data_IF_060668383508
#
_entry.id   IF_060668383508
#
_cell.length_a   1.000
_cell.length_b   1.000
_cell.length_c   1.000
_cell.angle_alpha   90.00
_cell.angle_beta   90.00
_cell.angle_gamma   90.00
#
_symmetry.space_group_name_H-M   'P 1'
#
loop_
_entity.id
_entity.type
_entity.pdbx_description
1 polymer ?
#
# COMPACT_ATOMS: atom_id res chain seq x y z
N UNK A 1 -3.70 -6.87 20.35
CA UNK A 1 -2.33 -6.67 21.06
C UNK A 1 -1.42 -7.65 20.28
N UNK A 2 -0.50 -6.99 19.53
CA UNK A 2 0.22 -7.86 18.99
C UNK A 2 1.35 -9.35 19.77
N UNK A 3 0.79 -10.81 19.11
CA UNK A 3 1.29 -11.82 19.57
C UNK A 3 2.61 -12.33 18.99
N UNK A 4 3.49 -13.42 19.97
CA UNK A 4 4.48 -14.03 19.27
C UNK A 4 4.33 -14.91 17.92
N UNK A 5 2.99 -15.27 17.77
CA UNK A 5 2.04 -16.21 16.46
C UNK A 5 2.50 -15.22 15.53
N UNK A 6 1.98 -13.81 15.61
CA UNK A 6 1.98 -13.02 14.54
C UNK A 6 3.03 -12.68 13.66
N UNK A 7 3.65 -12.76 14.20
CA UNK A 7 5.82 -12.56 14.01
C UNK A 7 5.71 -13.78 13.24
N UNK A 8 5.63 -14.82 13.66
CA UNK A 8 5.79 -16.18 12.90
C UNK A 8 5.26 -16.66 11.76
N UNK A 9 3.85 -16.31 11.62
CA UNK A 9 2.97 -16.05 10.75
C UNK A 9 3.93 -14.75 9.74
N UNK A 10 3.54 -13.52 10.00
CA UNK A 10 4.60 -12.81 8.98
C UNK A 10 6.16 -13.38 8.79
N UNK A 11 7.11 -13.56 9.51
CA UNK A 11 8.11 -13.72 9.32
C UNK A 11 8.31 -15.54 7.90
N UNK A 12 7.28 -16.34 8.37
CA UNK A 12 7.01 -17.43 7.42
C UNK A 12 6.82 -16.85 6.00
N UNK A 13 5.57 -16.36 5.88
CA UNK A 13 4.36 -16.14 5.27
C UNK A 13 5.56 -15.15 4.10
N UNK A 14 5.76 -13.91 4.94
CA UNK A 14 5.87 -12.58 4.16
C UNK A 14 5.07 -11.54 4.64
N UNK A 15 3.96 -11.82 4.80
CA UNK A 15 2.33 -10.79 5.32
C UNK A 15 2.00 -11.87 6.59
N UNK A 16 0.97 -10.78 6.94
CA UNK A 16 0.10 -11.23 8.33
C UNK A 16 -1.19 -10.44 7.89
N UNK A 17 -2.33 -10.83 8.05
CA UNK A 17 -3.44 -10.92 8.04
C UNK A 17 -4.50 -10.44 9.62
N UNK A 18 -4.71 -9.23 9.70
CA UNK A 18 -5.40 -8.56 10.68
C UNK A 18 -6.77 -8.50 10.63
N UNK A 19 -7.74 -9.36 10.60
CA UNK A 19 -9.12 -8.82 10.24
C UNK A 19 -9.34 -7.66 11.79
N UNK A 20 -10.70 -7.01 11.23
CA UNK A 20 -11.42 -5.95 11.81
C UNK A 20 -10.43 -5.32 13.32
N UNK A 21 -9.15 -4.84 12.76
CA UNK A 21 -8.50 -4.56 13.76
C UNK A 21 -9.03 -2.26 13.72
N UNK A 22 -9.48 -2.76 12.78
CA UNK A 22 -10.34 -0.89 13.31
C UNK A 22 -12.31 -1.34 12.71
N UNK A 23 -12.37 -0.61 13.91
CA UNK A 23 -14.18 -0.55 14.05
C UNK A 23 -14.50 0.71 12.90
N UNK A 24 -15.75 0.95 12.44
CA UNK A 24 -16.11 1.51 11.31
C UNK A 24 -16.31 3.06 12.23
N UNK A 25 -16.27 3.41 13.26
CA UNK A 25 -16.22 4.74 14.10
C UNK A 25 -14.72 4.80 13.70
N UNK A 26 -13.66 3.80 14.31
CA UNK A 26 -12.35 4.42 13.76
C UNK A 26 -11.77 4.88 12.42
N UNK A 27 -12.08 4.54 11.01
CA UNK A 27 -12.77 4.81 10.21
C UNK A 27 -13.31 6.05 9.51
N UNK A 28 -13.88 6.36 10.15
CA UNK A 28 -15.20 7.15 9.52
C UNK A 28 -14.58 8.38 8.95
N UNK A 29 -13.55 9.29 9.90
CA UNK A 29 -13.27 10.45 9.57
C UNK A 29 -11.75 10.27 8.47
N UNK A 30 -11.10 9.05 7.80
CA UNK A 30 -10.54 8.79 7.21
C UNK A 30 -11.42 8.48 6.04
N UNK A 31 -12.59 7.68 6.02
CA UNK A 31 -13.49 7.18 4.76
C UNK A 31 -14.35 8.47 4.64
N UNK A 32 -15.00 9.08 5.35
CA UNK A 32 -15.22 10.55 5.17
C UNK A 32 -14.14 11.73 4.53
N UNK A 33 -13.09 12.37 4.62
CA UNK A 33 -11.98 12.65 4.09
C UNK A 33 -11.61 12.29 2.29
N UNK A 34 -11.25 10.47 2.50
CA UNK A 34 -11.41 10.05 1.32
C UNK A 34 -12.72 10.28 0.23
N UNK A 35 -13.95 10.76 0.56
CA UNK A 35 -14.95 10.46 -0.22
C UNK A 35 -14.61 12.26 -0.60
N UNK A 36 -14.34 12.88 0.33
CA UNK A 36 -14.01 14.38 0.35
C UNK A 36 -13.23 14.68 -1.12
N UNK A 37 -12.17 14.29 -1.15
CA UNK A 37 -10.60 13.79 -2.27
C UNK A 37 -11.42 13.32 -3.51
N UNK A 38 -12.79 12.01 -3.52
CA UNK A 38 -12.87 11.80 -4.66
C UNK A 38 -13.44 12.92 -4.96
N UNK A 39 -14.32 13.32 -4.63
CA UNK A 39 -15.83 14.57 -5.17
C UNK A 39 -15.29 15.55 -5.50
N UNK A 40 -14.03 15.90 -4.91
CA UNK A 40 -13.41 17.07 -5.17
C UNK A 40 -11.58 16.95 -4.81
N UNK A 41 -11.04 16.45 -6.22
CA UNK A 41 -9.37 16.22 -6.18
C UNK A 41 -8.61 16.94 -5.90
N UNK A 42 -9.17 18.54 -6.08
CA UNK A 42 -8.58 19.93 -6.23
C UNK A 42 -8.30 20.20 -4.84
N UNK A 43 -9.23 19.42 -3.97
CA UNK A 43 -9.55 19.70 -2.04
C UNK A 43 -8.17 19.10 -1.42
N UNK A 44 -7.54 18.55 -1.89
CA UNK A 44 -6.16 18.35 -1.39
C UNK A 44 -5.21 19.18 -0.99
N UNK A 45 -4.31 19.22 0.23
CA UNK A 45 -3.47 19.93 0.50
C UNK A 45 -2.47 20.38 -0.48
N UNK A 46 -1.64 21.47 -1.11
CA UNK A 46 -0.44 21.24 -1.44
C UNK A 46 0.68 20.49 -1.15
N UNK A 47 1.20 19.95 -2.31
CA UNK A 47 2.27 18.66 -2.12
C UNK A 47 1.55 17.30 -2.30
N UNK A 48 0.19 17.13 -2.23
CA UNK A 48 -0.51 15.85 -2.03
C UNK A 48 -0.23 15.31 -3.96
N UNK A 49 -0.27 14.60 -4.04
CA UNK A 49 0.02 13.86 -5.37
C UNK A 49 -1.31 12.99 -5.54
N UNK A 50 -2.01 13.64 -7.02
CA UNK A 50 -3.13 13.10 -7.24
C UNK A 50 -2.94 12.16 -8.26
N UNK A 51 -2.91 10.54 -8.52
CA UNK A 51 -3.39 9.49 -9.60
C UNK A 51 -4.64 9.53 -10.49
N UNK A 52 -4.65 9.43 -11.45
CA UNK A 52 -6.31 8.92 -12.16
C UNK A 52 -6.11 7.80 -12.82
N UNK A 53 -7.21 6.81 -13.45
CA UNK A 53 -7.05 5.92 -13.79
C UNK A 53 -7.01 6.31 -15.20
N UNK A 54 -6.28 5.19 -15.59
CA UNK A 54 -5.26 5.28 -17.14
C UNK A 54 -4.25 6.71 -17.41
N UNK A 55 -4.17 6.94 -16.12
CA UNK A 55 -2.53 8.04 -16.11
C UNK A 55 -1.58 7.47 -16.36
N UNK A 56 -1.31 7.70 -17.95
CA UNK A 56 0.57 7.73 -18.35
C UNK A 56 1.07 9.09 -18.22
N UNK A 57 2.45 9.25 -18.40
CA UNK A 57 3.24 10.20 -18.14
C UNK A 57 3.15 11.06 -19.55
N UNK A 58 2.49 10.82 -20.28
CA UNK A 58 1.87 11.50 -21.46
C UNK A 58 0.55 12.28 -21.27
N UNK A 59 -0.70 11.72 -20.36
CA UNK A 59 -1.59 12.30 -20.70
C UNK A 59 -1.96 12.81 -19.54
N UNK A 60 -0.74 13.28 -18.25
CA UNK A 60 -1.57 13.96 -17.30
C UNK A 60 -2.38 15.09 -17.35
N UNK A 61 -1.82 15.90 -18.67
CA UNK A 61 -2.32 17.56 -18.97
C UNK A 61 -2.99 17.61 -19.97
N UNK A 62 -4.04 16.41 -20.43
CA UNK A 62 -5.16 17.08 -21.06
C UNK A 62 -6.09 16.68 -20.04
N UNK A 63 -7.40 17.29 -20.34
CA UNK A 63 -8.67 18.00 -19.94
C UNK A 63 -9.41 16.66 -19.90
N UNK A 64 -9.50 15.44 -20.46
CA UNK A 64 -9.92 13.97 -21.10
C UNK A 64 -9.14 13.25 -19.42
N UNK A 65 -7.95 13.61 -18.73
CA UNK A 65 -7.36 12.82 -17.83
C UNK A 65 -7.88 13.47 -16.64
N UNK A 66 -8.18 14.68 -16.89
CA UNK A 66 -8.61 15.49 -15.07
C UNK A 66 -10.26 14.72 -15.25
N UNK A 67 -10.93 14.15 -16.11
CA UNK A 67 -12.40 13.23 -15.75
C UNK A 67 -12.01 12.30 -15.36
N UNK A 68 -11.16 11.57 -15.67
CA UNK A 68 -11.08 10.16 -15.41
C UNK A 68 -10.87 9.87 -13.44
N UNK A 69 -11.71 8.90 -12.75
CA UNK A 69 -11.97 8.77 -11.74
C UNK A 69 -10.78 8.62 -10.67
N UNK A 70 -10.55 9.42 -9.91
CA UNK A 70 -9.46 9.42 -8.70
C UNK A 70 -8.94 8.01 -8.52
N UNK A 71 -7.48 7.90 -8.84
CA UNK A 71 -6.56 5.64 -8.86
C UNK A 71 -6.20 6.10 -7.25
N UNK A 72 -5.89 7.08 -7.05
CA UNK A 72 -5.10 6.83 -5.40
C UNK A 72 -4.41 8.89 -5.23
N UNK A 73 -4.18 8.66 -4.36
CA UNK A 73 -2.79 10.07 -3.67
C UNK A 73 -1.82 9.75 -3.10
N UNK A 74 -0.82 10.56 -3.26
CA UNK A 74 0.93 9.74 -2.40
C UNK A 74 1.14 11.50 -1.37
N UNK A 75 1.16 11.03 -0.39
CA UNK A 75 2.06 12.37 0.84
C UNK A 75 0.85 12.59 1.57
N UNK A 76 -0.38 11.99 1.47
CA UNK A 76 -1.52 12.38 2.73
C UNK A 76 -1.07 12.80 3.94
N UNK A 77 -0.57 11.66 4.89
CA UNK A 77 0.15 11.86 5.75
C UNK A 77 0.97 12.96 6.72
N UNK A 78 2.19 13.34 5.38
CA UNK A 78 2.49 14.42 5.38
C UNK A 78 1.71 15.78 5.36
N UNK A 79 0.57 16.04 4.79
CA UNK A 79 -0.05 17.48 4.51
C UNK A 79 -1.19 17.35 4.91
N UNK A 80 -1.89 16.02 4.96
CA UNK A 80 -3.75 16.05 5.64
C UNK A 80 -3.28 15.49 7.42
N UNK A 81 -4.01 16.19 8.18
CA UNK A 81 -4.16 16.12 9.59
C UNK A 81 -4.85 15.12 9.93
N UNK A 82 -5.63 14.61 8.85
CA UNK A 82 -7.32 13.28 8.96
C UNK A 82 -5.75 11.96 8.89
N UNK A 83 -5.07 11.53 7.55
CA UNK A 83 -4.70 10.67 7.73
C UNK A 83 -3.16 10.52 8.17
N UNK A 84 -2.72 11.89 8.63
CA UNK A 84 -0.96 12.06 9.89
C UNK A 84 -2.04 11.45 11.62
N UNK A 85 -2.89 11.84 11.62
CA UNK A 85 -3.79 10.85 13.18
C UNK A 85 -4.13 9.25 12.89
N UNK A 86 -4.27 9.26 11.52
CA UNK A 86 -4.29 7.99 11.72
C UNK A 86 -3.54 6.99 11.39
N UNK A 87 -2.35 7.15 11.00
CA UNK A 87 -1.20 6.42 10.44
C UNK A 87 -0.34 6.13 11.92
N UNK A 88 -1.15 7.36 13.10
CA UNK A 88 0.29 6.88 14.07
C UNK A 88 -1.11 5.91 15.35
N UNK A 89 -2.23 5.34 15.02
CA UNK A 89 -2.96 4.94 15.52
C UNK A 89 -2.10 3.64 15.79
N UNK A 90 -2.71 3.74 17.85
CA UNK A 90 -2.02 2.71 18.28
C UNK A 90 -1.71 1.48 18.25
N UNK A 91 -2.95 1.20 17.83
CA UNK A 91 -3.51 -0.29 17.23
C UNK A 91 -2.46 -0.52 16.55
N UNK A 92 -2.18 0.15 15.11
CA UNK A 92 -1.00 -0.06 13.77
C UNK A 92 0.48 0.12 14.52
N UNK A 93 0.45 1.25 15.30
CA UNK A 93 1.96 1.25 15.63
C UNK A 93 2.09 -0.24 16.87
N UNK A 94 1.60 -0.66 17.58
CA UNK A 94 1.53 -1.77 18.23
C UNK A 94 1.99 -3.20 17.23
N UNK A 95 1.46 -3.04 16.46
CA UNK A 95 2.05 -4.19 15.51
C UNK A 95 3.16 -4.16 14.84
N UNK A 96 2.92 -2.86 14.27
CA UNK A 96 4.26 -2.24 13.33
C UNK A 96 5.39 -2.52 14.25
N UNK A 97 5.38 -2.04 15.33
CA UNK A 97 6.68 -1.94 16.68
C UNK A 97 7.16 -3.28 16.83
N UNK A 98 6.28 -4.07 16.91
CA UNK A 98 6.09 -5.73 17.10
C UNK A 98 6.93 -6.47 15.79
N UNK A 99 6.59 -5.70 14.56
CA UNK A 99 7.65 -6.63 13.30
C UNK A 99 8.62 -5.93 13.03
N UNK A 100 9.07 -4.30 13.66
CA UNK A 100 10.15 -3.80 13.15
C UNK A 100 11.17 -3.67 13.98
N UNK A 101 10.04 -3.37 15.44
CA UNK A 101 10.92 -2.48 16.99
C UNK A 101 10.54 -1.65 17.17
N UNK A 102 11.30 -0.25 18.01
CA UNK A 102 10.07 0.27 19.18
C UNK A 102 10.52 2.24 18.25
N UNK A 103 11.58 1.49 17.02
CA UNK A 103 11.67 3.46 16.44
C UNK A 103 11.10 2.88 14.86
N UNK A 104 10.18 3.43 14.72
CA UNK A 104 9.78 3.37 13.51
C UNK A 104 9.18 5.23 12.73
N UNK A 105 9.01 5.04 11.57
CA UNK A 105 8.41 6.06 10.90
C UNK A 105 7.45 5.25 9.91
N UNK A 106 6.85 6.46 9.55
CA UNK A 106 6.00 6.60 8.11
C UNK A 106 6.45 7.12 7.12
N UNK A 107 7.37 6.09 6.71
CA UNK A 107 8.38 6.34 5.37
C UNK A 107 7.45 6.98 4.10
N UNK A 108 6.49 6.15 3.62
CA UNK A 108 5.78 6.84 2.71
C UNK A 108 4.22 6.19 2.85
N UNK A 109 3.33 7.37 2.30
CA UNK A 109 2.04 6.64 2.40
C UNK A 109 1.41 7.16 0.69
N UNK A 110 -0.28 6.02 0.77
CA UNK A 110 -0.92 6.28 -0.28
C UNK A 110 -2.01 5.62 -0.09
N UNK A 111 -2.63 6.79 -0.89
CA UNK A 111 -4.18 5.79 -0.91
C UNK A 111 -4.63 5.58 -2.24
N UNK A 112 -5.21 4.13 -2.30
CA UNK A 112 -5.00 3.29 -3.60
C UNK A 112 -6.37 3.07 -3.28
N UNK A 113 -7.39 3.30 -4.96
CA UNK A 113 -8.57 3.34 -4.56
C UNK A 113 -8.89 2.34 -6.57
N UNK A 114 -10.33 1.55 -6.26
CA UNK A 114 -10.45 0.79 -7.55
C UNK A 114 -11.79 1.45 -7.32
N UNK A 115 -12.10 2.21 -8.52
CA UNK A 115 -13.48 2.20 -9.09
C UNK A 115 -14.15 0.86 -9.38
N UNK A 116 -15.35 1.30 -9.86
CA UNK A 116 -16.24 0.25 -10.72
C UNK A 116 -15.25 0.09 -12.17
N UNK A 117 -14.57 -0.78 -12.74
CA UNK A 117 -13.92 -1.28 -13.65
C UNK A 117 -12.36 -0.87 -13.34
N UNK A 118 -12.17 -0.27 -12.49
CA UNK A 118 -10.70 -0.72 -12.12
C UNK A 118 -9.74 -1.22 -12.60
N UNK A 119 -8.78 -1.24 -12.44
CA UNK A 119 -7.41 -1.92 -13.30
C UNK A 119 -7.07 -2.90 -12.12
N UNK A 120 -6.48 -4.02 -12.85
CA UNK A 120 -5.69 -4.31 -11.68
C UNK A 120 -3.97 -3.47 -10.96
N UNK A 121 -3.74 -4.34 -10.51
CA UNK A 121 -1.66 -4.68 -9.98
C UNK A 121 -1.14 -5.25 -10.21
N UNK A 122 -0.51 -5.52 -11.54
CA UNK A 122 0.40 -6.96 -11.36
C UNK A 122 1.37 -7.03 -10.47
N UNK A 123 1.64 -8.44 -10.47
CA UNK A 123 2.74 -8.77 -9.12
C UNK A 123 4.04 -7.84 -9.20
N UNK A 124 4.76 -7.38 -8.03
CA UNK A 124 5.46 -6.46 -7.93
C UNK A 124 5.89 -6.71 -6.18
N UNK A 125 7.16 -6.05 -5.89
CA UNK A 125 7.49 -5.81 -4.33
C UNK A 125 7.15 -4.30 -3.86
N UNK A 126 7.05 -3.86 -3.56
CA UNK A 126 7.35 -2.22 -2.40
C UNK A 126 8.85 -1.87 -2.73
N UNK A 127 9.50 -3.29 -1.94
CA UNK A 127 11.18 -2.39 -2.55
C UNK A 127 11.71 -2.70 -3.84
N UNK A 128 10.70 -3.08 -4.64
CA UNK A 128 11.23 -2.53 -6.25
C UNK A 128 11.00 -0.85 -6.36
N UNK A 129 10.65 -0.37 -5.69
CA UNK A 129 10.29 1.33 -5.73
C UNK A 129 10.78 1.76 -4.89
N UNK A 130 11.45 1.26 -3.62
CA UNK A 130 11.71 1.75 -2.63
C UNK A 130 13.84 1.28 -1.99
N UNK A 131 13.99 0.49 -2.56
CA UNK A 131 15.08 0.46 -2.40
C UNK A 131 15.42 0.89 -1.25
N UNK A 132 14.68 0.30 0.45
CA UNK A 132 15.08 0.79 1.48
C UNK A 132 15.93 -0.64 2.21
N UNK A 133 16.77 0.27 2.64
CA UNK A 133 18.01 -1.07 3.31
C UNK A 133 18.07 -0.50 4.94
N UNK A 134 18.29 -1.87 6.08
CA UNK A 134 17.98 -3.47 5.58
C UNK A 134 16.79 -3.76 4.90
N UNK A 135 16.90 -4.72 4.06
CA UNK A 135 15.59 -4.95 3.07
C UNK A 135 14.43 -5.05 4.15
N UNK A 136 14.80 -6.21 5.07
CA UNK A 136 13.86 -6.13 6.22
C UNK A 136 13.11 -5.24 7.08
N UNK A 137 13.36 -4.04 7.11
CA UNK A 137 12.88 -2.76 7.48
C UNK A 137 12.02 -1.94 7.22
N UNK A 138 11.22 -2.23 6.61
CA UNK A 138 10.14 -1.85 5.28
C UNK A 138 9.10 -3.06 5.64
N UNK A 139 7.69 -2.65 6.26
CA UNK A 139 6.81 -2.91 6.27
C UNK A 139 5.66 -2.50 6.18
N UNK A 140 4.72 -2.91 5.29
CA UNK A 140 3.35 -2.03 4.63
C UNK A 140 2.09 -2.28 5.15
N UNK A 141 1.45 -1.62 5.88
CA UNK A 141 0.12 -1.98 6.16
C UNK A 141 -0.71 -1.00 5.55
N UNK A 142 -1.73 -2.14 4.72
CA UNK A 142 -2.65 -2.13 3.75
C UNK A 142 -3.70 -1.99 4.07
N UNK A 143 -4.39 -0.99 4.54
CA UNK A 143 -5.59 -0.40 5.52
C UNK A 143 -6.60 -0.97 4.72
N UNK A 144 -7.75 -2.08 4.77
CA UNK A 144 -8.78 -1.77 4.24
C UNK A 144 -9.94 -0.71 4.60
N UNK A 145 -10.26 0.06 3.58
CA UNK A 145 -11.31 1.56 4.19
C UNK A 145 -13.12 0.16 4.24
N UNK A 146 -13.27 -0.71 2.71
CA UNK A 146 -14.05 -0.65 2.30
C UNK A 146 -13.83 -2.54 2.08
N UNK A 147 -14.99 -3.58 2.41
CA UNK A 147 -14.60 -4.90 1.79
C UNK A 147 -13.58 -5.29 0.93
N UNK A 148 -12.90 -5.86 0.72
CA UNK A 148 -12.12 -6.54 0.11
C UNK A 148 -12.43 -7.80 -0.30
N UNK A 149 -13.08 -8.11 -1.75
CA UNK A 149 -13.85 -9.81 -1.97
C UNK A 149 -12.62 -10.03 -3.74
N UNK A 150 -12.78 -11.17 -3.83
CA UNK A 150 -12.30 -11.71 -4.82
C UNK A 150 -12.43 -10.59 -6.35
N UNK A 151 -14.24 -10.22 -6.30
CA UNK A 151 -14.93 -9.84 -7.61
C UNK A 151 -14.11 -8.07 -8.00
N UNK A 152 -14.16 -7.42 -6.14
CA UNK A 152 -13.77 -5.90 -6.72
C UNK A 152 -11.76 -6.16 -6.14
N UNK A 153 -11.06 -7.30 -6.78
CA UNK A 153 -9.86 -6.50 -6.48
C UNK A 153 -9.07 -7.19 -5.29
N UNK A 154 -9.33 -7.97 -4.07
CA UNK A 154 -8.57 -7.85 -3.08
C UNK A 154 -7.39 -8.21 -3.15
N UNK A 155 -6.20 -8.11 -1.98
CA UNK A 155 -5.04 -8.68 -2.49
C UNK A 155 -4.38 -10.01 -2.49
N UNK A 156 -3.40 -10.27 -3.23
CA UNK A 156 -3.04 -11.67 -3.75
C UNK A 156 -1.12 -11.68 -3.17
N UNK A 157 -0.87 -12.20 -2.59
CA UNK A 157 0.54 -12.36 -1.71
C UNK A 157 1.01 -13.93 -2.00
N UNK A 158 2.17 -14.38 -2.42
CA UNK A 158 3.44 -15.42 -3.01
C UNK A 158 3.93 -15.88 -1.64
N UNK A 159 3.32 -16.50 -0.58
CA UNK A 159 4.03 -16.76 0.74
C UNK A 159 5.37 -16.85 0.55
N UNK A 160 6.48 -16.86 1.36
CA UNK A 160 8.12 -17.03 1.69
C UNK A 160 8.67 -16.05 0.63
N UNK A 161 8.02 -15.30 -0.45
CA UNK A 161 8.44 -15.07 -1.61
C UNK A 161 9.75 -13.70 -1.13
N UNK A 162 9.30 -13.12 -0.21
CA UNK A 162 9.99 -12.16 0.40
C UNK A 162 11.33 -12.96 0.96
N UNK A 163 11.55 -14.03 1.05
CA UNK A 163 12.91 -14.70 1.39
C UNK A 163 13.79 -14.34 0.54
N UNK A 164 13.22 -14.62 -1.18
CA UNK A 164 14.25 -13.89 -1.88
C UNK A 164 15.21 -12.98 -2.27
N UNK A 165 14.78 -12.08 -1.30
CA UNK A 165 15.15 -10.65 -1.63
C UNK A 165 14.75 -9.69 -2.56
N UNK A 166 15.16 -8.47 -3.19
CA UNK A 166 14.46 -7.99 -3.94
C UNK A 166 14.87 -8.58 -5.43
N UNK A 167 13.70 -8.67 -6.16
CA UNK A 167 13.76 -9.11 -7.75
C UNK A 167 14.28 -7.72 -8.62
N UNK A 168 14.86 -8.36 -9.67
CA UNK A 168 15.10 -7.61 -10.78
C UNK A 168 13.75 -7.21 -11.28
N UNK A 169 13.32 -5.95 -12.31
CA UNK A 169 12.24 -5.41 -12.69
C UNK A 169 12.06 -5.04 -14.00
N UNK A 170 11.69 -6.00 -14.76
CA UNK A 170 11.49 -5.45 -16.12
C UNK A 170 10.02 -5.08 -16.71
N UNK A 171 10.01 -4.15 -18.10
CA UNK A 171 8.83 -3.85 -18.42
C UNK A 171 7.54 -5.28 -18.41
N UNK A 172 6.59 -4.77 -18.11
CA UNK A 172 5.46 -5.78 -18.45
C UNK A 172 4.78 -5.66 -20.07
N UNK A 173 5.49 -6.61 -20.73
CA UNK A 173 4.98 -6.92 -22.27
C UNK A 173 3.67 -6.84 -22.76
N UNK A 174 2.42 -6.97 -21.58
CA UNK A 174 1.39 -6.71 -22.03
C UNK A 174 0.90 -4.49 -21.17
N UNK A 175 1.95 -4.27 -20.43
CA UNK A 175 1.42 -3.33 -20.00
C UNK A 175 2.71 -2.46 -19.51
N UNK A 176 3.07 -1.80 -20.79
CA UNK A 176 4.65 -1.17 -20.62
C UNK A 176 4.88 -0.25 -19.79
N UNK A 177 3.78 0.42 -18.81
CA UNK A 177 4.17 1.27 -18.15
C UNK A 177 3.81 0.95 -16.63
N UNK A 178 3.83 -0.61 -16.38
CA UNK A 178 4.18 -1.21 -15.23
C UNK A 178 5.44 -2.20 -15.48
N UNK A 179 5.80 -2.03 -13.93
CA UNK A 179 7.23 -3.39 -14.11
C UNK A 179 6.96 -4.19 -13.81
N UNK A 180 7.56 -5.55 -14.00
CA UNK A 180 6.86 -6.58 -13.48
C UNK A 180 8.15 -7.30 -12.62
N UNK A 181 8.47 -8.11 -11.94
CA UNK A 181 9.79 -8.79 -10.92
C UNK A 181 10.23 -9.86 -12.46
N UNK A 182 11.46 -10.21 -12.32
CA UNK A 182 12.10 -11.19 -13.42
C UNK A 182 12.44 -12.31 -12.23
N UNK A 183 11.73 -13.27 -12.21
CA UNK A 183 11.32 -14.20 -11.81
C UNK A 183 12.37 -16.07 -12.20
N UNK A 184 12.81 -15.61 -13.47
CA UNK A 184 13.46 -16.58 -14.20
C UNK A 184 14.26 -17.48 -13.81
N UNK A 185 14.08 -18.66 -13.82
CA UNK A 185 15.34 -19.66 -12.77
C UNK A 185 14.96 -19.93 -11.10
N UNK A 186 13.63 -18.97 -10.75
CA UNK A 186 13.54 -18.95 -9.19
C UNK A 186 11.70 -19.56 -9.23
N UNK A 187 12.36 -20.76 -8.09
CA UNK A 187 10.79 -21.02 -7.76
C UNK A 187 10.23 -20.33 -6.96
N UNK A 188 9.68 -19.56 -7.14
CA UNK A 188 8.05 -18.73 -6.37
C UNK A 188 6.82 -19.55 -6.31
N UNK A 189 6.33 -19.31 -5.15
CA UNK A 189 4.75 -20.10 -4.97
C UNK A 189 3.65 -19.67 -5.91
N UNK A 190 2.41 -20.38 -5.51
CA UNK A 190 1.52 -19.25 -6.49
C UNK A 190 0.67 -18.39 -5.51
N UNK A 191 0.41 -17.39 -6.08
CA UNK A 191 -0.24 -16.47 -4.86
C UNK A 191 -1.39 -17.04 -4.27
N UNK A 192 -1.71 -16.45 -3.41
CA UNK A 192 -2.79 -16.54 -2.27
C UNK A 192 -3.83 -15.19 -1.90
N UNK A 193 -5.20 -15.29 -2.35
CA UNK A 193 -6.06 -14.67 -2.08
C UNK A 193 -6.35 -14.02 -0.73
N UNK A 194 -6.48 -12.91 -0.60
CA UNK A 194 -6.92 -12.52 0.93
C UNK A 194 -7.95 -11.50 0.94
N UNK A 195 -9.41 -12.14 0.72
CA UNK A 195 -10.31 -11.18 0.82
C UNK A 195 -10.71 -11.24 1.97
N UNK A 196 -10.78 -9.90 2.68
CA UNK A 196 -10.97 -9.49 4.07
C UNK A 196 -12.14 -7.80 4.51
N UNK A 197 -13.02 -8.12 5.51
CA UNK A 197 -14.01 -6.76 5.82
C UNK A 197 -13.22 -5.86 5.75
N UNK A 198 -13.90 -5.13 6.08
CA UNK A 198 -13.36 -3.30 6.09
C UNK A 198 -12.87 -3.20 7.22
N UNK A 199 -11.77 -2.50 8.05
CA UNK A 199 -11.08 -1.76 9.17
C UNK A 199 -10.07 -3.08 9.42
N UNK A 200 -9.70 -4.28 8.03
CA UNK A 200 -8.70 -5.13 8.45
C UNK A 200 -7.39 -4.71 7.61
N UNK A 201 -6.52 -5.08 8.27
CA UNK A 201 -4.89 -4.73 7.83
C UNK A 201 -4.43 -5.80 7.79
N UNK A 202 -3.73 -5.71 6.45
CA UNK A 202 -2.88 -6.50 5.83
C UNK A 202 -1.10 -6.02 5.89
N UNK A 203 -0.85 -6.49 6.80
CA UNK A 203 0.79 -5.95 7.11
C UNK A 203 1.86 -7.07 5.86
N UNK A 204 3.11 -6.92 5.22
CA UNK A 204 3.28 -7.38 4.59
C UNK A 204 4.90 -6.81 4.01
N UNK A 205 6.20 -7.80 4.20
CA UNK A 205 7.16 -7.17 4.30
C UNK A 205 7.28 -6.51 2.91
N UNK A 206 8.55 -5.40 2.62
CA UNK A 206 8.82 -4.74 1.69
C UNK A 206 9.55 -5.50 -0.10
N UNK A 207 9.42 -6.67 0.59
CA UNK A 207 10.25 -8.10 -0.60
C UNK A 207 9.13 -9.16 -0.72
N UNK A 208 7.83 -9.10 -0.19
CA UNK A 208 7.02 -9.83 -0.67
C UNK A 208 5.95 -9.20 -1.61
N UNK A 209 6.30 -10.35 -2.78
CA UNK A 209 5.19 -10.58 -4.17
C UNK A 209 4.54 -10.66 -3.96
N UNK A 210 3.37 -9.21 -4.14
CA UNK A 210 2.15 -8.66 -4.21
C UNK A 210 1.58 -8.41 -5.60
N UNK A 211 -0.14 -8.41 -5.68
CA UNK A 211 -0.99 -8.69 -6.28
C UNK A 211 -2.08 -7.82 -6.55
N UNK A 212 -2.82 -7.71 -7.43
CA UNK A 212 -4.64 -7.45 -7.12
C UNK A 212 -4.97 -6.92 -8.43
N UNK A 213 -6.17 -7.85 -8.67
CA UNK A 213 -7.23 -8.30 -10.08
C UNK A 213 -7.94 -6.88 -9.66
N UNK A 214 -8.36 -6.58 -11.36
CA UNK A 214 -9.30 -5.81 -11.47
C UNK A 214 -10.86 -5.62 -10.56
N UNK A 215 -11.04 -4.51 -10.52
CA UNK A 215 -12.28 -4.59 -9.57
C UNK A 215 -13.48 -4.36 -10.99
N UNK A 216 -14.39 -5.78 -10.74
CA UNK A 216 -15.56 -6.25 -11.65
C UNK A 216 -16.59 -5.97 -10.82
N UNK A 217 -16.90 -5.28 -9.97
CA UNK A 217 -17.94 -4.66 -9.28
C UNK A 217 -18.30 -3.28 -9.54
N UNK A 218 -19.66 -2.91 -8.88
CA UNK A 218 -20.06 -1.69 -9.30
C UNK A 218 -19.66 -0.83 -7.85
N UNK A 219 -18.92 -0.89 -6.97
CA UNK A 219 -18.71 -0.65 -6.00
C UNK A 219 -17.27 -0.09 -5.55
N UNK A 220 -17.10 0.85 -5.10
CA UNK A 220 -15.19 1.27 -4.56
C UNK A 220 -14.67 -0.07 -3.86
N UNK A 221 -13.48 -0.14 -4.37
CA UNK A 221 -12.67 -0.26 -3.01
C UNK A 221 -11.45 0.54 -2.77
N UNK A 222 -11.57 0.64 -1.39
CA UNK A 222 -10.74 1.61 -0.89
C UNK A 222 -9.85 1.45 -0.03
N UNK A 223 -8.63 1.73 0.26
CA UNK A 223 -7.34 1.78 0.89
C UNK A 223 -6.39 2.20 1.11
N UNK A 224 -6.05 2.71 2.30
CA UNK A 224 -5.05 3.28 2.96
C UNK A 224 -3.43 2.21 2.93
N UNK A 225 -2.70 2.98 2.14
CA UNK A 225 -1.41 2.26 2.45
C UNK A 225 -0.59 3.10 3.25
N UNK A 226 0.11 2.20 4.37
CA UNK A 226 1.18 3.26 5.10
C UNK A 226 2.59 2.28 4.84
N UNK A 227 3.33 2.51 4.71
CA UNK A 227 5.02 1.94 4.59
C UNK A 227 6.00 2.72 5.63
N UNK A 228 6.04 1.62 6.52
CA UNK A 228 6.61 2.11 8.14
C UNK A 228 7.99 1.43 7.67
N UNK A 229 8.81 2.21 7.98
CA UNK A 229 10.56 1.92 8.03
C UNK A 229 11.42 1.73 9.14
N UNK A 230 12.06 1.43 9.52
CA UNK A 230 12.62 1.88 10.92
C UNK A 230 13.36 2.71 10.94
N UNK A 231 13.64 3.90 12.15
CA UNK A 231 14.12 5.44 11.75
C UNK A 231 15.59 5.04 11.32
N UNK A 232 16.28 4.04 11.53
CA UNK A 232 17.75 3.64 10.98
C UNK A 232 17.76 3.44 9.17
N UNK A 233 16.52 2.90 9.17
CA UNK A 233 16.40 2.92 7.63
C UNK A 233 16.83 3.77 6.25
N UNK A 234 17.55 3.52 5.18
CA UNK A 234 17.40 4.57 4.44
C UNK A 234 17.48 3.79 2.57
N UNK A 235 16.98 5.06 1.89
CA UNK A 235 16.81 4.16 0.35
C UNK A 235 18.13 4.34 0.02
N UNK A 236 18.39 3.65 -1.27
CA UNK A 236 19.27 4.46 -2.09
C UNK A 236 19.34 5.23 -2.91
N UNK A 237 17.53 5.56 -2.97
CA UNK A 237 17.66 6.49 -3.71
C UNK A 237 16.97 8.34 -2.87
N UNK A 238 18.36 8.88 -2.70
CA UNK A 238 18.39 10.01 -1.61
C UNK A 238 17.24 10.75 -1.59
N UNK A 239 16.47 11.50 -2.52
CA UNK A 239 15.19 11.51 -2.79
C UNK A 239 13.79 11.24 -1.98
N UNK A 240 13.90 10.41 -1.46
CA UNK A 240 13.48 9.14 -0.85
C UNK A 240 13.30 9.62 0.89
N UNK A 241 14.80 9.19 1.02
CA UNK A 241 14.79 9.96 2.24
C UNK A 241 14.67 11.34 3.32
N UNK A 242 14.86 12.19 1.78
CA UNK A 242 13.97 13.75 2.29
C UNK A 242 12.44 13.75 2.15
N UNK A 243 12.33 12.68 1.80
CA UNK A 243 10.57 13.00 1.78
C UNK A 243 9.87 11.94 2.72
N UNK A 244 10.40 12.02 3.88
CA UNK A 244 9.66 11.00 4.75
C UNK A 244 8.09 11.69 5.00
N UNK A 245 7.34 10.90 5.21
CA UNK A 245 5.70 11.35 5.41
C UNK A 245 5.85 11.61 6.71
N UNK A 246 5.99 10.82 7.58
CA UNK A 246 6.07 11.30 9.09
C UNK A 246 6.87 10.57 10.09
N UNK A 247 7.83 11.44 10.98
CA UNK A 247 8.87 10.81 11.51
C UNK A 247 7.95 10.48 12.85
N UNK A 248 8.38 9.72 14.15
CA UNK A 248 7.27 9.15 14.93
C UNK A 248 8.51 9.25 16.11
N UNK A 249 8.15 9.73 17.55
CA UNK A 249 8.79 9.84 18.43
C UNK A 249 8.52 8.74 18.99
#
# INVERSE_FOLDING_TARGET
MFEPSMKKSYQNDGFLVVENLFSDVDLSCVRQRTDDIVADPDSVPEGVGVGREGDTAADRSSQEAANRAVRGTSFLVRFDPVFQRFAVQPKLLEIVRGLLGPKVNVFRDQMLLKPPGGQAKPLHQDQSYFRVHPEGELVTAWVALDEATLENGCMCYVPGSHTHGIFEIDADPDRPVHHVPVTVGIEIGEPVSCPVPAGSVIFHHGCCLHASDENRTDSWRRAVILHYATARARSEKEQLNEQISLEID
#
